data_IF_450999920794
#
_entry.id   IF_450999920794
#
_cell.length_a   1.000
_cell.length_b   1.000
_cell.length_c   1.000
_cell.angle_alpha   90.00
_cell.angle_beta   90.00
_cell.angle_gamma   90.00
#
_symmetry.space_group_name_H-M   'P 1'
#
loop_
_entity.id
_entity.type
_entity.pdbx_description
1 polymer ?
#
# COMPACT_ATOMS: atom_id res chain seq x y z
N UNK A 1 -24.77 -58.06 -24.42
CA UNK A 1 -25.12 -59.37 -23.62
C UNK A 1 -24.52 -58.90 -22.34
N UNK A 2 -24.91 -57.97 -21.34
CA UNK A 2 -25.95 -58.06 -20.23
C UNK A 2 -25.62 -59.64 -19.87
N UNK A 3 -25.46 -59.62 -18.22
CA UNK A 3 -26.64 -60.24 -17.54
C UNK A 3 -25.94 -59.61 -16.44
N UNK A 4 -27.16 -59.21 -15.38
CA UNK A 4 -27.16 -58.16 -14.28
C UNK A 4 -26.14 -59.02 -12.91
N UNK A 5 -25.74 -57.69 -12.92
CA UNK A 5 -24.66 -57.83 -11.30
C UNK A 5 -26.23 -57.15 -10.33
N UNK A 6 -26.96 -57.47 -10.26
CA UNK A 6 -28.00 -56.48 -9.44
C UNK A 6 -29.16 -57.80 -8.44
N UNK A 7 -28.47 -58.56 -7.91
CA UNK A 7 -28.78 -60.22 -7.18
C UNK A 7 -27.90 -60.06 -6.29
N UNK A 8 -27.77 -59.27 -5.15
CA UNK A 8 -27.14 -58.85 -4.18
C UNK A 8 -28.09 -57.80 -3.64
N UNK A 9 -29.44 -56.86 -4.01
CA UNK A 9 -30.28 -56.45 -3.41
C UNK A 9 -30.86 -57.35 -2.41
N UNK A 10 -30.83 -57.62 -0.95
CA UNK A 10 -31.34 -58.36 0.18
C UNK A 10 -31.74 -59.62 -0.10
N UNK A 11 -31.34 -60.86 0.28
CA UNK A 11 -31.84 -61.70 0.36
C UNK A 11 -32.80 -61.65 1.31
N UNK A 12 -33.81 -61.23 1.52
CA UNK A 12 -35.15 -61.46 2.38
C UNK A 12 -35.05 -63.21 2.83
N UNK A 13 -34.88 -64.19 1.90
CA UNK A 13 -35.01 -65.34 2.18
C UNK A 13 -33.99 -66.48 2.98
N UNK A 14 -33.27 -65.76 3.21
CA UNK A 14 -32.30 -66.49 4.81
C UNK A 14 -32.59 -65.42 6.09
N UNK A 15 -32.82 -64.62 6.53
CA UNK A 15 -33.21 -64.47 7.79
C UNK A 15 -32.22 -63.24 8.53
N UNK A 16 -31.16 -62.85 8.23
CA UNK A 16 -30.24 -61.95 8.49
C UNK A 16 -30.58 -60.50 7.67
N UNK A 17 -31.47 -60.08 8.54
CA UNK A 17 -31.18 -58.13 8.53
C UNK A 17 -30.52 -58.09 8.41
N UNK A 18 -29.68 -57.38 7.74
CA UNK A 18 -28.54 -56.35 7.77
C UNK A 18 -29.06 -54.71 8.27
N UNK A 19 -29.12 -54.34 9.60
CA UNK A 19 -29.47 -53.06 9.51
C UNK A 19 -28.75 -52.31 9.22
N UNK A 20 -27.22 -52.69 9.92
CA UNK A 20 -26.08 -51.68 9.34
C UNK A 20 -26.04 -51.48 7.88
N UNK A 21 -26.08 -52.46 7.00
CA UNK A 21 -26.17 -51.73 5.99
C UNK A 21 -27.61 -50.72 5.14
N UNK A 22 -28.77 -51.50 5.93
CA UNK A 22 -29.84 -50.46 5.31
C UNK A 22 -29.71 -48.80 6.31
N UNK A 23 -29.16 -49.15 7.19
CA UNK A 23 -28.51 -47.56 8.04
C UNK A 23 -27.69 -46.51 7.15
N UNK A 24 -26.44 -47.30 6.58
CA UNK A 24 -25.63 -46.62 5.44
C UNK A 24 -26.34 -46.12 4.08
N UNK A 25 -27.17 -47.01 3.41
CA UNK A 25 -27.92 -46.61 2.14
C UNK A 25 -29.59 -45.47 3.01
N UNK A 26 -29.85 -45.46 3.79
CA UNK A 26 -30.27 -44.24 4.25
C UNK A 26 -29.74 -42.79 4.73
N UNK A 27 -28.55 -42.88 5.08
CA UNK A 27 -27.69 -41.94 5.40
C UNK A 27 -27.14 -41.36 4.23
N UNK A 28 -27.40 -42.13 3.26
CA UNK A 28 -26.38 -41.39 1.85
C UNK A 28 -27.75 -41.04 0.90
N UNK A 29 -28.87 -41.77 0.83
CA UNK A 29 -30.56 -41.06 0.04
C UNK A 29 -30.29 -39.92 0.93
N UNK A 30 -30.26 -39.68 2.37
CA UNK A 30 -30.41 -38.03 2.88
C UNK A 30 -29.70 -37.39 2.45
N UNK A 31 -28.12 -37.55 2.30
CA UNK A 31 -27.28 -36.83 1.45
C UNK A 31 -27.25 -36.54 0.59
N UNK A 32 -27.84 -37.42 -0.75
CA UNK A 32 -27.74 -37.20 -1.81
C UNK A 32 -29.07 -35.96 -2.20
N UNK A 33 -30.12 -36.76 -1.04
CA UNK A 33 -31.58 -35.42 -1.33
C UNK A 33 -31.17 -34.27 -0.74
N UNK A 34 -29.82 -33.75 0.65
CA UNK A 34 -29.19 -32.49 0.35
C UNK A 34 -28.73 -31.82 -0.24
N UNK A 35 -27.89 -32.34 -0.95
CA UNK A 35 -27.38 -31.88 -1.79
C UNK A 35 -27.80 -31.33 -3.84
N UNK A 36 -28.58 -33.06 -3.71
CA UNK A 36 -30.02 -32.38 -4.79
C UNK A 36 -30.57 -30.86 -4.54
N UNK A 37 -31.25 -30.81 -3.42
CA UNK A 37 -31.71 -29.49 -2.62
C UNK A 37 -30.81 -27.98 -2.94
N UNK A 38 -29.75 -28.66 -2.58
CA UNK A 38 -28.70 -27.32 -2.47
C UNK A 38 -28.40 -26.54 -3.63
N UNK A 39 -27.94 -27.93 -4.65
CA UNK A 39 -27.69 -27.27 -6.26
C UNK A 39 -28.67 -26.90 -6.98
N UNK A 40 -30.06 -27.18 -6.64
CA UNK A 40 -31.36 -27.10 -7.92
C UNK A 40 -31.63 -25.50 -7.05
N UNK A 41 -31.67 -25.12 -5.70
CA UNK A 41 -31.96 -23.89 -5.10
C UNK A 41 -30.49 -22.86 -5.46
N UNK A 42 -29.23 -23.42 -5.75
CA UNK A 42 -27.90 -22.42 -6.45
C UNK A 42 -28.13 -22.30 -7.55
N UNK A 43 -28.82 -23.60 -8.73
CA UNK A 43 -29.07 -23.24 -10.06
C UNK A 43 -30.06 -22.14 -10.30
N UNK A 44 -31.38 -22.26 -9.79
CA UNK A 44 -32.56 -21.30 -9.77
C UNK A 44 -32.01 -20.12 -9.75
N UNK A 45 -30.97 -19.54 -8.22
CA UNK A 45 -30.58 -18.17 -8.06
C UNK A 45 -29.54 -18.08 -9.05
N UNK A 46 -28.79 -18.68 -9.60
CA UNK A 46 -27.50 -18.86 -10.08
C UNK A 46 -27.98 -18.25 -11.74
N UNK A 47 -29.52 -18.17 -12.15
CA UNK A 47 -30.03 -18.06 -13.22
C UNK A 47 -30.01 -16.83 -13.25
N UNK A 48 -30.41 -16.05 -12.65
CA UNK A 48 -31.06 -14.92 -12.16
C UNK A 48 -29.33 -13.44 -11.77
N UNK A 49 -28.54 -14.41 -11.46
CA UNK A 49 -26.88 -13.51 -10.67
C UNK A 49 -26.02 -13.66 -11.43
N UNK A 50 -25.79 -14.89 -12.19
CA UNK A 50 -24.53 -14.85 -13.19
C UNK A 50 -24.52 -14.44 -14.13
N UNK A 51 -23.89 -13.72 -14.83
CA UNK A 51 -23.96 -13.00 -16.44
C UNK A 51 -23.19 -13.65 -17.40
N UNK A 52 -22.57 -14.98 -16.85
CA UNK A 52 -22.12 -15.68 -18.13
C UNK A 52 -22.51 -17.50 -18.04
N UNK A 53 -21.97 -18.39 -18.70
CA UNK A 53 -22.35 -19.88 -18.42
C UNK A 53 -21.31 -20.29 -16.94
N UNK A 54 -19.78 -19.78 -17.61
CA UNK A 54 -18.75 -20.35 -16.24
C UNK A 54 -18.74 -19.82 -15.27
N UNK A 55 -19.65 -18.22 -15.03
CA UNK A 55 -19.78 -18.04 -13.77
C UNK A 55 -21.21 -18.83 -13.21
N UNK A 56 -22.30 -19.02 -13.62
CA UNK A 56 -23.06 -19.63 -13.55
C UNK A 56 -22.84 -21.40 -12.98
N UNK A 57 -21.70 -22.12 -13.78
CA UNK A 57 -21.34 -22.94 -13.51
C UNK A 57 -20.18 -23.23 -12.43
N UNK A 58 -19.35 -21.98 -11.68
CA UNK A 58 -18.76 -21.83 -10.65
C UNK A 58 -19.45 -22.09 -9.71
N UNK A 59 -20.56 -20.86 -9.72
CA UNK A 59 -21.60 -20.81 -8.63
C UNK A 59 -22.27 -22.41 -8.29
N UNK A 60 -22.44 -23.00 -9.25
CA UNK A 60 -23.28 -24.29 -8.66
C UNK A 60 -22.64 -25.12 -8.10
N UNK A 61 -21.15 -25.44 -8.83
CA UNK A 61 -20.40 -26.11 -8.40
C UNK A 61 -19.89 -25.80 -6.75
N UNK A 62 -19.93 -24.83 -6.49
CA UNK A 62 -19.70 -24.03 -5.04
C UNK A 62 -21.16 -24.28 -3.57
N UNK A 63 -22.02 -24.95 -4.56
CA UNK A 63 -23.61 -24.89 -4.07
C UNK A 63 -23.24 -25.48 -2.27
N UNK A 64 -22.06 -26.72 -2.64
CA UNK A 64 -21.89 -27.49 -1.40
C UNK A 64 -20.71 -26.40 -0.36
N UNK A 65 -20.48 -25.74 0.00
CA UNK A 65 -19.83 -24.76 0.40
C UNK A 65 -20.04 -23.97 1.80
N UNK A 66 -19.66 -24.56 3.01
CA UNK A 66 -20.15 -24.46 4.24
C UNK A 66 -19.87 -22.64 4.34
N UNK A 67 -20.56 -21.70 4.62
CA UNK A 67 -20.30 -20.30 4.92
C UNK A 67 -19.72 -20.39 6.69
N UNK A 68 -18.24 -19.68 6.23
CA UNK A 68 -17.53 -19.39 7.25
C UNK A 68 -18.02 -18.56 8.35
N UNK A 69 -18.00 -19.18 9.75
CA UNK A 69 -18.48 -18.67 11.04
C UNK A 69 -17.41 -17.58 11.16
N UNK A 70 -17.80 -16.75 11.98
CA UNK A 70 -17.08 -15.66 12.37
C UNK A 70 -16.23 -16.09 13.40
N UNK A 71 -16.63 -17.21 14.02
CA UNK A 71 -15.23 -17.81 14.71
C UNK A 71 -14.48 -17.97 14.13
N UNK A 72 -14.33 -18.50 13.01
CA UNK A 72 -13.64 -19.28 11.79
C UNK A 72 -12.86 -18.12 11.26
N UNK A 73 -13.59 -17.19 10.84
CA UNK A 73 -13.03 -15.77 10.53
C UNK A 73 -11.87 -15.08 11.63
N UNK A 74 -12.02 -14.92 12.84
CA UNK A 74 -10.93 -14.73 13.84
C UNK A 74 -10.28 -15.77 14.18
N UNK A 75 -10.28 -16.62 13.83
CA UNK A 75 -9.01 -17.79 14.01
C UNK A 75 -8.27 -17.67 13.08
N UNK A 76 -8.56 -17.25 11.65
CA UNK A 76 -7.76 -17.19 10.47
C UNK A 76 -6.93 -16.02 10.57
N UNK A 77 -7.51 -15.15 11.09
CA UNK A 77 -6.76 -13.66 11.87
C UNK A 77 -5.98 -13.85 13.22
N UNK A 78 -5.99 -14.95 13.84
CA UNK A 78 -5.64 -15.03 15.22
C UNK A 78 -4.25 -16.06 14.79
N UNK A 79 -4.18 -17.04 13.81
CA UNK A 79 -3.10 -17.89 13.38
C UNK A 79 -2.12 -16.47 13.28
N UNK A 80 -0.91 -16.34 13.62
CA UNK A 80 -0.46 -15.97 13.32
C UNK A 80 0.66 -15.63 12.40
N UNK A 81 0.50 -14.83 11.45
CA UNK A 81 0.67 -14.71 9.97
C UNK A 81 2.54 -15.17 10.24
N UNK A 82 2.33 -16.25 10.03
CA UNK A 82 3.85 -16.88 10.14
C UNK A 82 4.15 -16.80 8.61
N UNK A 83 4.60 -15.87 8.19
CA UNK A 83 5.64 -15.12 7.14
C UNK A 83 6.56 -16.13 7.52
N UNK A 84 7.18 -16.81 6.68
CA UNK A 84 8.13 -17.73 6.31
C UNK A 84 9.49 -16.98 6.16
N UNK A 85 9.66 -15.96 7.50
CA UNK A 85 10.60 -15.12 7.30
C UNK A 85 11.23 -15.26 8.60
N UNK A 86 12.13 -16.01 8.52
CA UNK A 86 12.72 -17.06 10.39
C UNK A 86 13.92 -15.63 10.42
N UNK A 87 12.91 -14.51 10.97
CA UNK A 87 13.97 -13.33 11.70
C UNK A 87 12.98 -13.35 13.24
N UNK A 88 14.06 -14.11 13.63
CA UNK A 88 13.90 -13.41 15.31
C UNK A 88 14.20 -12.19 15.47
N UNK A 89 13.61 -10.99 15.51
CA UNK A 89 13.87 -9.69 16.79
C UNK A 89 13.89 -10.15 18.32
N UNK A 90 14.77 -10.17 18.51
CA UNK A 90 15.30 -10.13 20.33
C UNK A 90 14.28 -8.69 20.54
N UNK A 91 13.04 -8.93 21.21
CA UNK A 91 12.05 -7.95 21.17
C UNK A 91 12.26 -7.29 22.93
N UNK A 92 12.84 -5.88 22.81
CA UNK A 92 12.46 -4.99 23.84
C UNK A 92 11.74 -4.31 23.79
N UNK A 93 10.56 -4.57 23.81
CA UNK A 93 9.37 -3.75 23.62
C UNK A 93 8.54 -3.51 24.91
N UNK A 94 8.80 -2.46 25.74
CA UNK A 94 8.16 -1.83 26.39
C UNK A 94 6.43 -2.01 26.12
N UNK A 95 5.54 -2.00 26.48
CA UNK A 95 4.24 -1.98 26.06
C UNK A 95 3.71 -0.72 26.73
N UNK A 96 3.54 0.69 25.87
CA UNK A 96 2.79 1.25 26.14
C UNK A 96 1.55 1.24 25.03
N UNK A 97 0.52 0.76 25.45
CA UNK A 97 -1.41 0.70 25.44
C UNK A 97 -1.19 1.75 24.49
N UNK A 98 -1.90 1.11 22.91
CA UNK A 98 -2.26 2.24 22.33
C UNK A 98 -3.76 1.54 21.51
N UNK A 99 -5.06 1.73 22.12
CA UNK A 99 -6.01 1.75 21.30
C UNK A 99 -6.16 2.37 20.42
N UNK A 100 -6.45 1.73 19.45
CA UNK A 100 -6.80 2.37 17.66
C UNK A 100 -7.63 3.24 17.67
N UNK A 101 -7.33 4.42 18.61
CA UNK A 101 -8.54 5.49 18.51
C UNK A 101 -8.36 6.01 16.55
N UNK A 102 -9.20 5.52 15.63
CA UNK A 102 -9.15 6.17 14.37
C UNK A 102 -9.66 7.53 14.78
N UNK A 103 -9.06 8.54 14.73
CA UNK A 103 -9.19 9.76 15.06
C UNK A 103 -8.04 10.38 15.61
N UNK A 104 -6.80 10.99 15.11
CA UNK A 104 -6.03 12.06 15.40
C UNK A 104 -5.84 13.21 14.29
N UNK A 105 -6.48 13.90 14.23
CA UNK A 105 -5.95 15.28 13.15
C UNK A 105 -4.13 15.42 13.74
N UNK A 106 -3.43 14.82 12.70
CA UNK A 106 -2.16 14.82 12.57
C UNK A 106 -1.66 16.64 13.55
N UNK A 107 -0.94 16.59 14.52
CA UNK A 107 -0.64 17.81 14.47
C UNK A 107 0.27 18.15 13.52
N UNK A 108 0.11 19.42 12.64
CA UNK A 108 1.08 19.67 11.24
C UNK A 108 2.22 20.74 11.90
N UNK A 109 2.26 21.04 13.62
CA UNK A 109 2.76 22.09 13.89
C UNK A 109 3.80 21.02 14.54
N UNK A 110 3.98 19.45 14.99
CA UNK A 110 4.87 18.51 15.22
C UNK A 110 5.41 17.93 14.26
N UNK A 111 7.00 17.80 14.04
CA UNK A 111 7.96 17.10 12.79
C UNK A 111 7.47 15.17 12.90
N UNK A 112 7.21 15.24 11.61
CA UNK A 112 7.01 13.85 11.25
C UNK A 112 8.69 12.78 11.85
N UNK A 113 7.67 11.96 12.60
CA UNK A 113 8.28 10.64 13.07
C UNK A 113 9.04 9.68 12.03
N UNK A 114 7.84 9.17 11.09
CA UNK A 114 7.80 8.21 10.29
C UNK A 114 7.40 9.08 8.58
N UNK A 115 8.48 8.32 7.37
CA UNK A 115 8.29 8.94 6.15
C UNK A 115 6.66 8.26 5.72
N UNK A 116 5.71 7.33 6.29
CA UNK A 116 4.65 7.13 6.30
C UNK A 116 4.17 8.36 6.24
N UNK A 117 4.32 8.58 8.03
CA UNK A 117 3.42 9.80 8.22
C UNK A 117 3.72 11.24 7.73
N UNK A 118 4.58 11.48 6.97
CA UNK A 118 5.16 12.64 5.82
C UNK A 118 4.49 12.39 4.74
N UNK A 119 4.45 11.29 4.37
CA UNK A 119 3.83 11.22 3.05
C UNK A 119 2.43 11.37 3.09
N UNK A 120 1.55 10.65 4.10
CA UNK A 120 0.16 11.30 4.63
C UNK A 120 0.12 12.13 4.96
N UNK A 121 0.41 12.91 5.39
CA UNK A 121 0.64 14.62 5.79
C UNK A 121 0.19 15.31 4.93
N UNK A 122 1.49 15.16 3.55
CA UNK A 122 1.62 15.81 2.86
C UNK A 122 0.36 15.41 1.27
N UNK A 123 0.02 14.48 1.49
CA UNK A 123 -1.09 14.41 0.16
C UNK A 123 -2.42 14.75 0.96
N UNK A 124 -2.48 14.37 1.99
CA UNK A 124 -3.76 14.78 2.55
C UNK A 124 -4.11 16.04 3.49
N UNK A 125 -3.28 16.88 4.32
CA UNK A 125 -3.71 17.89 4.91
C UNK A 125 -2.92 19.25 3.94
N UNK A 126 -2.02 18.86 3.28
CA UNK A 126 -1.56 20.31 2.88
C UNK A 126 -1.65 20.48 1.72
N UNK A 127 -2.32 21.50 1.74
CA UNK A 127 -2.93 21.83 0.14
C UNK A 127 -2.66 23.23 -0.36
N UNK A 128 -1.79 23.80 0.15
CA UNK A 128 -1.43 25.12 -0.42
C UNK A 128 0.03 25.31 -0.33
N UNK A 129 1.05 25.54 -1.49
CA UNK A 129 1.90 25.76 -1.42
C UNK A 129 2.56 26.25 -0.32
N UNK A 130 2.85 27.42 0.18
CA UNK A 130 3.49 27.87 1.42
C UNK A 130 2.81 26.90 2.82
N UNK A 131 2.25 26.18 2.74
CA UNK A 131 1.08 25.02 4.02
C UNK A 131 3.00 23.66 3.43
N UNK A 132 2.92 23.59 2.40
CA UNK A 132 3.59 22.65 2.29
C UNK A 132 5.31 23.06 2.00
N UNK A 133 5.49 24.27 2.43
CA UNK A 133 6.73 24.52 2.44
C UNK A 133 7.43 25.22 3.87
N UNK A 134 6.26 25.94 4.94
CA UNK A 134 6.42 25.83 6.37
C UNK A 134 6.81 24.45 7.15
N UNK A 135 5.82 23.05 6.89
CA UNK A 135 6.09 21.68 6.41
C UNK A 135 7.42 21.29 6.00
N UNK A 136 7.83 21.54 5.56
CA UNK A 136 9.08 21.23 5.16
C UNK A 136 10.30 21.97 6.08
N UNK A 137 10.05 23.22 6.02
CA UNK A 137 11.21 23.85 7.13
C UNK A 137 11.01 22.84 8.36
N UNK A 138 9.76 22.33 8.94
CA UNK A 138 10.12 22.22 10.41
C UNK A 138 10.46 21.01 10.38
N UNK A 139 10.39 19.96 9.13
CA UNK A 139 11.07 18.52 8.92
C UNK A 139 12.13 18.67 8.81
N UNK A 140 12.80 19.58 8.63
CA UNK A 140 14.73 20.06 8.51
C UNK A 140 15.42 18.74 7.52
N UNK A 141 16.08 19.24 6.41
CA UNK A 141 16.61 18.66 5.50
C UNK A 141 17.40 17.37 5.99
N UNK A 142 17.92 17.36 7.58
CA UNK A 142 18.70 16.32 7.75
C UNK A 142 17.90 15.08 8.24
N UNK A 143 16.73 15.31 8.69
CA UNK A 143 16.04 14.41 9.37
C UNK A 143 14.96 13.81 7.46
N UNK A 144 15.02 14.83 6.70
CA UNK A 144 14.39 14.45 5.50
C UNK A 144 15.39 13.38 4.82
N UNK A 145 16.40 13.45 5.10
CA UNK A 145 17.61 12.59 4.65
C UNK A 145 17.44 10.91 5.47
N UNK A 146 17.16 11.32 6.58
CA UNK A 146 16.79 10.27 7.31
C UNK A 146 15.89 9.05 7.32
N UNK A 147 14.43 9.68 6.99
CA UNK A 147 13.35 9.16 7.20
C UNK A 147 13.44 8.67 5.66
N UNK A 148 14.26 9.09 4.31
CA UNK A 148 14.20 8.90 2.83
C UNK A 148 14.98 8.08 2.47
N UNK A 149 16.16 8.07 3.05
CA UNK A 149 17.69 6.87 2.97
C UNK A 149 17.19 5.89 2.41
N UNK A 150 15.81 4.98 2.63
CA UNK A 150 15.94 4.30 1.63
C UNK A 150 15.01 4.15 0.41
N UNK A 151 14.12 4.72 0.21
CA UNK A 151 13.20 4.95 -0.87
C UNK A 151 12.37 6.23 -0.41
N UNK A 152 11.71 6.47 -1.55
CA UNK A 152 10.80 8.20 -2.13
C UNK A 152 10.04 7.73 -3.25
N UNK A 153 9.12 8.41 -3.03
CA UNK A 153 7.52 8.01 -4.29
C UNK A 153 8.09 9.12 -5.10
N UNK A 154 8.63 8.75 -6.44
CA UNK A 154 9.06 9.97 -7.65
C UNK A 154 7.84 10.92 -7.44
N UNK A 155 6.18 10.94 -7.45
CA UNK A 155 5.82 11.84 -7.53
C UNK A 155 5.66 13.09 -6.38
N UNK A 156 5.84 12.76 -4.87
CA UNK A 156 6.29 13.05 -3.86
C UNK A 156 7.65 14.12 -4.18
N UNK A 157 8.76 13.48 -4.28
CA UNK A 157 9.87 14.36 -4.89
C UNK A 157 9.99 15.20 -5.86
N UNK A 158 8.95 15.23 -6.94
CA UNK A 158 8.43 16.09 -8.07
C UNK A 158 7.74 17.62 -6.97
N UNK A 159 6.67 16.77 -6.32
CA UNK A 159 5.72 17.67 -5.90
C UNK A 159 7.10 18.71 -4.81
N UNK A 160 7.54 17.88 -4.32
CA UNK A 160 8.54 18.77 -2.85
C UNK A 160 9.38 19.77 -3.74
N UNK A 161 9.72 20.22 -5.35
CA UNK A 161 11.11 20.47 -5.80
C UNK A 161 9.80 20.86 -6.76
N UNK A 162 8.70 21.32 -6.74
CA UNK A 162 7.81 21.83 -7.27
C UNK A 162 7.67 23.26 -6.34
N UNK A 163 6.97 22.70 -5.50
CA UNK A 163 6.48 23.49 -3.80
C UNK A 163 7.95 24.66 -3.87
N UNK A 164 9.21 24.00 -4.25
CA UNK A 164 10.47 24.94 -3.47
C UNK A 164 11.15 25.90 -4.82
N UNK A 165 10.19 25.89 -6.18
CA UNK A 165 10.73 26.83 -6.61
C UNK A 165 8.89 27.99 -7.22
N UNK A 166 7.75 26.95 -6.71
CA UNK A 166 6.75 28.20 -6.52
C UNK A 166 7.38 29.18 -5.42
N UNK A 167 8.30 28.68 -4.63
CA UNK A 167 8.34 29.52 -3.27
C UNK A 167 9.40 30.58 -3.99
N UNK A 168 9.97 29.93 -4.56
CA UNK A 168 11.25 31.34 -5.36
C UNK A 168 10.61 32.48 -6.14
N UNK A 169 9.43 31.77 -6.72
CA UNK A 169 8.89 32.70 -7.27
C UNK A 169 7.64 33.69 -6.80
N UNK A 170 7.27 33.46 -5.72
CA UNK A 170 6.36 34.43 -5.25
C UNK A 170 6.75 35.08 -4.07
N UNK A 171 8.61 34.60 -3.83
CA UNK A 171 9.25 35.34 -2.54
C UNK A 171 9.66 36.71 -3.06
N UNK A 172 9.89 36.88 -4.58
CA UNK A 172 10.93 37.87 -5.34
C UNK A 172 9.59 39.28 -5.37
N UNK A 173 8.60 38.81 -5.10
CA UNK A 173 7.47 40.21 -5.48
C UNK A 173 7.23 40.78 -3.68
N UNK A 174 7.92 40.52 -2.44
CA UNK A 174 7.49 40.20 -1.37
C UNK A 174 8.87 41.07 -0.90
N UNK A 175 9.46 42.32 -0.75
CA UNK A 175 10.58 43.13 -0.40
C UNK A 175 11.80 42.43 0.38
N UNK A 176 12.67 42.74 -0.10
CA UNK A 176 14.17 42.65 0.04
C UNK A 176 14.20 42.62 1.84
N UNK A 177 15.19 41.35 2.43
CA UNK A 177 15.88 42.06 3.53
C UNK A 177 16.25 40.32 4.25
N UNK A 178 16.11 38.94 3.83
CA UNK A 178 16.67 38.08 4.41
C UNK A 178 16.66 36.95 3.55
N UNK A 179 17.67 37.24 2.81
CA UNK A 179 17.85 36.35 1.28
C UNK A 179 19.17 35.29 0.96
N UNK A 180 19.99 34.77 2.17
CA UNK A 180 20.31 33.93 1.42
C UNK A 180 20.21 32.56 2.10
N UNK A 181 19.08 32.68 3.20
CA UNK A 181 18.83 31.33 3.54
C UNK A 181 17.59 30.66 3.30
N UNK A 182 17.41 31.33 1.75
CA UNK A 182 16.41 30.59 1.42
C UNK A 182 16.96 29.29 -0.43
N UNK A 183 18.22 30.22 -0.28
CA UNK A 183 18.70 29.16 -1.40
C UNK A 183 19.81 28.31 -0.58
N UNK A 184 20.17 27.93 0.30
CA UNK A 184 20.96 27.50 0.72
C UNK A 184 20.26 26.25 1.42
N UNK A 185 18.88 26.50 1.62
CA UNK A 185 17.74 25.75 2.36
C UNK A 185 17.21 24.83 1.14
N UNK A 186 16.99 25.42 0.21
CA UNK A 186 16.48 24.59 -1.03
C UNK A 186 17.92 23.41 -1.68
N UNK A 187 19.44 24.30 -1.77
CA UNK A 187 20.36 23.12 -1.69
C UNK A 187 20.26 22.28 -0.71
N UNK A 188 20.42 22.24 0.44
CA UNK A 188 20.37 21.97 1.86
C UNK A 188 18.94 20.65 1.25
N UNK A 189 17.69 20.73 0.91
CA UNK A 189 17.02 19.84 0.45
C UNK A 189 17.14 18.88 -0.63
N UNK A 190 17.77 19.35 -1.73
CA UNK A 190 17.86 18.82 -2.76
C UNK A 190 19.30 17.91 -2.39
N UNK A 191 20.28 18.34 -1.64
CA UNK A 191 21.13 17.37 -1.14
C UNK A 191 20.76 16.24 -0.10
N UNK A 192 19.58 16.67 0.60
CA UNK A 192 18.98 15.37 1.31
C UNK A 192 18.45 14.32 0.41
N UNK A 193 17.63 15.30 -0.39
CA UNK A 193 16.78 14.32 -1.54
C UNK A 193 18.26 13.34 -2.33
N UNK A 194 19.52 13.83 -2.56
CA UNK A 194 20.12 13.22 -3.24
C UNK A 194 20.99 11.79 -2.58
N UNK A 195 20.83 11.83 -1.33
CA UNK A 195 21.02 10.59 -0.51
C UNK A 195 20.13 9.47 -0.38
N UNK A 196 18.80 9.61 -1.08
CA UNK A 196 18.20 8.36 -1.30
C UNK A 196 19.00 7.30 -2.12
N UNK A 197 18.99 5.91 -1.46
CA UNK A 197 19.70 4.95 -2.19
C UNK A 197 18.75 4.47 -3.97
N UNK A 198 18.02 4.96 -3.73
CA UNK A 198 17.50 4.32 -5.36
C UNK A 198 16.49 5.56 -5.84
N UNK A 199 17.99 7.03 -5.85
CA UNK A 199 17.56 7.89 -6.97
C UNK A 199 17.49 7.71 -8.49
N UNK A 200 18.34 7.14 -9.02
CA UNK A 200 18.44 6.71 -10.52
C UNK A 200 17.10 6.13 -10.79
N UNK A 201 16.78 5.39 -9.90
CA UNK A 201 15.23 4.76 -10.63
C UNK A 201 14.08 5.84 -10.78
N UNK A 202 14.70 6.88 -9.26
CA UNK A 202 12.95 7.26 -9.46
C UNK A 202 13.25 8.79 -10.25
N UNK A 203 13.91 8.99 -10.86
CA UNK A 203 15.00 10.32 -12.15
C UNK A 203 14.21 9.39 -12.96
N UNK A 204 14.06 8.05 -13.37
CA UNK A 204 13.53 7.08 -14.37
C UNK A 204 12.49 7.45 -14.70
N UNK A 205 11.65 7.39 -13.63
CA UNK A 205 10.15 7.38 -13.55
C UNK A 205 9.59 9.05 -13.58
N UNK A 206 10.56 10.08 -13.74
CA UNK A 206 10.20 11.41 -13.78
C UNK A 206 9.95 12.12 -15.48
N UNK A 207 8.31 12.61 -15.23
CA UNK A 207 8.09 13.22 -16.53
C UNK A 207 8.65 14.40 -17.16
N UNK A 208 9.02 14.49 -18.29
CA UNK A 208 9.49 15.30 -18.96
C UNK A 208 9.41 16.81 -18.15
N UNK A 209 8.04 16.96 -18.17
CA UNK A 209 7.50 18.35 -17.03
C UNK A 209 8.12 18.72 -15.92
N UNK A 210 8.36 17.14 -14.97
CA UNK A 210 9.09 17.49 -13.62
C UNK A 210 10.29 17.70 -13.59
N UNK A 211 11.17 17.12 -14.72
CA UNK A 211 12.64 17.06 -15.06
C UNK A 211 12.68 19.09 -15.63
N UNK A 212 12.17 19.45 -16.32
CA UNK A 212 12.27 20.71 -16.41
C UNK A 212 12.02 21.51 -15.24
N UNK A 213 11.06 21.61 -14.34
CA UNK A 213 10.96 21.94 -13.54
C UNK A 213 12.13 22.11 -12.22
N UNK A 214 12.99 20.68 -12.08
CA UNK A 214 14.13 20.34 -11.82
C UNK A 214 15.05 21.48 -12.02
N UNK A 215 15.60 21.67 -13.13
CA UNK A 215 16.12 22.72 -14.10
C UNK A 215 16.12 23.98 -13.86
N UNK A 216 14.56 24.21 -13.84
CA UNK A 216 14.43 25.84 -13.60
C UNK A 216 14.88 26.43 -12.31
N UNK A 217 14.04 25.44 -10.65
CA UNK A 217 15.22 25.35 -9.77
C UNK A 217 17.04 25.26 -9.62
N UNK A 218 17.06 24.86 -10.13
CA UNK A 218 18.38 24.78 -10.59
C UNK A 218 19.05 26.09 -10.68
N UNK A 219 18.48 26.27 -12.20
CA UNK A 219 19.17 27.23 -12.61
C UNK A 219 18.24 29.21 -11.72
N UNK A 220 17.31 29.09 -11.00
CA UNK A 220 16.92 29.92 -10.22
C UNK A 220 18.06 30.31 -8.94
N UNK A 221 18.24 29.31 -8.42
CA UNK A 221 19.60 29.10 -7.41
C UNK A 221 20.48 29.68 -8.09
N UNK A 222 20.82 28.96 -9.17
CA UNK A 222 22.22 29.74 -9.38
C UNK A 222 22.07 30.60 -10.09
N UNK A 223 21.46 31.71 -10.39
CA UNK A 223 20.89 33.50 -10.44
C UNK A 223 21.24 34.03 -9.09
N UNK A 224 20.56 33.18 -8.09
CA UNK A 224 20.93 33.80 -6.73
C UNK A 224 21.99 34.38 -6.28
N UNK A 225 23.41 35.01 -6.68
CA UNK A 225 24.38 35.39 -6.45
C UNK A 225 25.10 35.81 -4.94
N UNK A 226 24.14 35.32 -4.53
CA UNK A 226 24.41 35.42 -3.02
C UNK A 226 24.89 34.08 -2.14
N UNK A 227 25.03 32.39 -2.74
CA UNK A 227 25.41 31.26 -2.11
C UNK A 227 27.03 31.46 -1.85
N UNK A 228 27.33 30.94 -0.39
CA UNK A 228 28.22 30.87 0.24
C UNK A 228 29.18 29.73 -1.05
N UNK A 229 30.42 29.84 -1.34
CA UNK A 229 31.44 28.35 -1.85
C UNK A 229 31.40 27.18 -1.99
N UNK A 230 30.76 26.93 -0.83
CA UNK A 230 30.78 25.42 -0.48
C UNK A 230 29.52 24.93 -1.37
N UNK A 231 28.07 25.83 -1.03
CA UNK A 231 26.91 25.43 -1.92
C UNK A 231 26.88 25.28 -2.93
N UNK A 232 27.85 26.48 -3.98
CA UNK A 232 27.90 25.93 -5.20
C UNK A 232 28.79 25.22 -5.57
N UNK A 233 30.00 24.43 -4.91
CA UNK A 233 30.30 23.23 -5.43
C UNK A 233 29.30 22.28 -5.07
N UNK A 234 28.68 22.21 -3.91
CA UNK A 234 27.35 21.27 -3.86
C UNK A 234 26.14 21.09 -4.93
N UNK A 235 26.44 22.72 -5.65
CA UNK A 235 25.58 22.28 -6.34
C UNK A 235 25.68 22.06 -8.13
N UNK A 236 27.24 21.79 -8.17
CA UNK A 236 27.36 21.33 -9.53
C UNK A 236 27.56 20.11 -9.22
N UNK A 237 28.00 19.66 -7.86
CA UNK A 237 27.68 17.77 -7.64
C UNK A 237 26.36 17.30 -8.21
N UNK A 238 25.36 18.27 -7.37
CA UNK A 238 24.25 17.86 -7.53
C UNK A 238 23.52 17.83 -9.02
N UNK A 239 23.62 18.69 -10.12
CA UNK A 239 23.57 18.60 -10.73
C UNK A 239 23.99 17.73 -12.03
N UNK A 240 24.76 16.77 -11.81
CA UNK A 240 25.58 16.01 -12.15
C UNK A 240 24.38 14.65 -11.64
N UNK A 241 24.02 14.32 -10.27
CA UNK A 241 23.79 13.11 -9.83
C UNK A 241 21.97 13.29 -10.43
N UNK A 242 21.57 14.47 -10.35
CA UNK A 242 19.82 14.71 -11.10
C UNK A 242 19.90 14.70 -12.82
N UNK A 243 21.35 14.16 -13.34
CA UNK A 243 21.18 14.21 -14.78
C UNK A 243 21.10 15.25 -15.97
N UNK A 244 21.32 16.43 -14.62
CA UNK A 244 20.93 18.11 -15.68
C UNK A 244 22.11 18.40 -16.39
N UNK A 245 22.77 17.67 -17.45
CA UNK A 245 23.58 18.16 -18.40
C UNK A 245 23.28 18.82 -19.63
#
# INVERSE_FOLDING_TARGET
MVKNTADQLTSIEHGAFDTAALQQELAQALEDDRLYKLTDSMKKRAIHTAANYDDFKNLVACADLKPISQKELRDFSRTDRQTNIAYKKKSTWKKTGNDRCFSATPALDVPPTAAVDFCRNWKRYLKTTDAKLRYLQLTTPERLAKMFKPDIDSDLMADIVEVLAASWCQKSVETNAEEPASATFAVAIMAALSRTTRLSLILDFFENRQTEKVRELFNLVEGADDLPEQDLEMLQGLKDKFRLR
#
